data_IF_376294630638
#
_entry.id   IF_376294630638
#
_cell.length_a   1.000
_cell.length_b   1.000
_cell.length_c   1.000
_cell.angle_alpha   90.00
_cell.angle_beta   90.00
_cell.angle_gamma   90.00
#
_symmetry.space_group_name_H-M   'P 1'
#
loop_
_entity.id
_entity.type
_entity.pdbx_description
1 polymer ?
#
# COMPACT_ATOMS: atom_id res chain seq x y z
N UNK A 1 0.09 25.07 -7.57
CA UNK A 1 1.71 24.99 -7.33
C UNK A 1 1.76 24.85 -5.69
N UNK A 2 0.93 26.36 -5.29
CA UNK A 2 0.44 26.22 -3.63
C UNK A 2 0.07 24.74 -3.16
N UNK A 3 -0.85 23.96 -3.60
CA UNK A 3 -1.33 22.79 -3.03
C UNK A 3 -0.82 21.98 -3.05
N UNK A 4 0.19 21.69 -3.99
CA UNK A 4 1.21 20.80 -3.96
C UNK A 4 2.52 21.10 -2.74
N UNK A 5 2.68 22.34 -2.66
CA UNK A 5 3.85 22.95 -1.34
C UNK A 5 3.03 22.76 0.04
N UNK A 6 1.76 22.57 -0.12
CA UNK A 6 0.75 22.62 1.13
C UNK A 6 0.67 21.18 1.24
N UNK A 7 0.22 20.23 0.78
CA UNK A 7 0.37 18.54 0.69
C UNK A 7 1.56 18.05 1.10
N UNK A 8 2.64 18.52 0.85
CA UNK A 8 3.92 18.22 0.87
C UNK A 8 4.46 18.88 2.40
N UNK A 9 4.37 19.73 2.19
CA UNK A 9 4.61 20.51 3.81
C UNK A 9 3.18 19.62 5.11
N UNK A 10 2.17 19.45 4.67
CA UNK A 10 1.32 18.37 5.37
C UNK A 10 2.03 17.26 5.97
N UNK A 11 2.44 16.52 4.83
CA UNK A 11 2.96 15.32 4.51
C UNK A 11 4.53 15.55 5.63
N UNK A 12 5.35 16.24 5.42
CA UNK A 12 6.59 16.46 6.08
C UNK A 12 5.86 16.67 7.85
N UNK A 13 5.09 17.59 7.79
CA UNK A 13 4.66 17.77 9.07
C UNK A 13 4.05 16.43 9.81
N UNK A 14 3.47 15.60 8.96
CA UNK A 14 2.75 14.25 9.59
C UNK A 14 4.11 13.04 9.82
N UNK A 15 4.57 13.25 8.81
CA UNK A 15 5.86 12.13 8.63
C UNK A 15 6.83 12.60 9.36
N UNK A 16 7.05 13.82 9.65
CA UNK A 16 8.24 13.75 10.74
C UNK A 16 7.52 14.20 12.20
N UNK A 17 6.42 13.88 12.97
CA UNK A 17 5.83 13.04 14.03
C UNK A 17 6.37 13.50 15.07
N UNK A 18 5.64 14.90 15.40
CA UNK A 18 6.15 15.97 16.45
C UNK A 18 5.90 14.98 17.42
N UNK A 19 5.51 13.81 17.88
CA UNK A 19 4.80 12.80 18.90
C UNK A 19 5.81 12.22 19.89
N UNK A 20 7.14 12.18 19.85
CA UNK A 20 8.20 11.61 20.68
C UNK A 20 8.06 9.82 19.94
N UNK A 21 8.12 8.88 20.79
CA UNK A 21 8.32 7.44 20.48
C UNK A 21 7.42 7.17 19.43
N UNK A 22 7.93 6.31 18.74
CA UNK A 22 6.74 6.17 17.15
C UNK A 22 5.55 5.31 17.79
N UNK A 23 4.44 5.11 17.26
CA UNK A 23 3.78 4.48 17.36
C UNK A 23 3.60 3.03 17.52
N UNK A 24 4.47 2.44 17.17
CA UNK A 24 4.75 0.81 17.23
C UNK A 24 5.92 0.23 18.74
N UNK A 25 6.42 1.50 19.06
CA UNK A 25 7.31 1.74 20.20
C UNK A 25 5.84 1.51 21.19
N UNK A 26 4.94 2.06 21.29
CA UNK A 26 3.84 2.59 22.18
C UNK A 26 2.90 1.23 22.12
N UNK A 27 2.61 0.49 20.83
CA UNK A 27 1.81 -0.26 20.93
C UNK A 27 2.24 -1.63 21.89
N UNK A 28 3.58 -1.97 21.32
CA UNK A 28 4.71 -2.78 22.37
C UNK A 28 4.48 -2.69 23.47
N UNK A 29 4.76 -1.55 24.03
CA UNK A 29 4.68 -1.05 25.71
C UNK A 29 3.23 -1.35 25.96
N UNK A 30 2.39 -0.81 25.71
CA UNK A 30 1.27 -1.19 26.06
C UNK A 30 0.70 -2.61 26.48
N UNK A 31 1.29 -3.22 24.75
CA UNK A 31 1.09 -5.10 25.21
C UNK A 31 1.50 -5.71 25.91
N UNK A 32 2.23 -4.81 26.44
CA UNK A 32 3.22 -5.60 27.48
C UNK A 32 5.22 -6.27 27.17
N UNK A 33 5.54 -5.42 25.49
CA UNK A 33 6.85 -5.23 25.60
C UNK A 33 7.78 -4.30 26.21
N UNK A 34 8.77 -5.46 26.59
CA UNK A 34 9.90 -4.87 27.53
C UNK A 34 11.11 -4.48 26.95
N UNK A 35 11.73 -3.33 27.22
CA UNK A 35 12.86 -3.07 26.60
C UNK A 35 14.25 -3.65 26.91
N UNK A 36 14.90 -4.53 26.38
CA UNK A 36 16.03 -5.36 27.07
C UNK A 36 17.46 -5.29 26.23
N UNK A 37 18.46 -5.71 26.27
CA UNK A 37 19.94 -5.96 25.84
C UNK A 37 20.33 -6.87 25.99
N UNK A 38 20.64 -7.65 24.30
CA UNK A 38 21.25 -9.04 24.37
C UNK A 38 22.61 -9.12 25.08
N UNK A 39 22.96 -9.75 26.16
CA UNK A 39 24.38 -9.80 26.67
C UNK A 39 24.51 -11.17 26.08
N UNK A 40 25.21 -11.31 24.86
CA UNK A 40 25.80 -12.75 24.07
C UNK A 40 26.81 -13.11 24.78
N UNK A 41 26.99 -14.71 25.03
CA UNK A 41 28.25 -15.01 25.67
C UNK A 41 28.21 -15.20 27.09
N UNK A 42 27.12 -14.50 27.48
CA UNK A 42 27.49 -13.93 29.49
C UNK A 42 27.17 -15.35 30.60
N UNK A 43 25.97 -16.10 29.74
CA UNK A 43 25.87 -17.26 30.31
C UNK A 43 26.18 -18.13 30.01
N UNK A 44 27.60 -18.99 29.23
CA UNK A 44 28.47 -19.46 28.60
C UNK A 44 30.05 -19.34 29.52
N UNK A 45 30.04 -18.52 29.71
CA UNK A 45 31.40 -18.12 30.22
C UNK A 45 31.45 -17.67 31.81
N UNK A 46 30.19 -17.57 32.20
CA UNK A 46 30.16 -17.19 33.56
C UNK A 46 29.25 -17.68 35.09
N UNK A 47 28.42 -18.22 33.86
CA UNK A 47 26.71 -19.15 34.64
C UNK A 47 25.98 -17.89 35.14
N UNK A 48 24.60 -18.50 35.64
CA UNK A 48 23.47 -17.12 36.23
C UNK A 48 23.83 -16.48 37.28
N UNK A 49 24.32 -17.24 38.14
CA UNK A 49 25.00 -15.89 39.06
C UNK A 49 25.36 -15.09 39.32
N UNK A 50 26.07 -14.51 38.27
CA UNK A 50 26.29 -12.80 37.87
C UNK A 50 24.94 -12.19 37.29
N UNK A 51 24.23 -13.05 36.69
CA UNK A 51 23.16 -12.49 36.54
C UNK A 51 21.93 -11.47 37.45
N UNK A 52 21.82 -12.82 38.12
CA UNK A 52 21.26 -12.44 39.54
C UNK A 52 21.06 -11.50 40.33
N UNK A 53 22.35 -11.01 40.49
CA UNK A 53 23.01 -9.31 40.83
C UNK A 53 22.11 -8.80 39.76
N UNK A 54 22.36 -8.62 38.92
CA UNK A 54 21.58 -7.78 37.68
C UNK A 54 19.96 -7.71 38.06
N UNK A 55 19.20 -8.64 38.27
CA UNK A 55 17.89 -8.86 38.97
C UNK A 55 17.23 -8.51 39.91
N UNK A 56 18.00 -8.04 40.73
CA UNK A 56 17.66 -7.61 41.81
C UNK A 56 17.57 -5.66 41.79
N UNK A 57 18.33 -5.32 40.43
CA UNK A 57 18.34 -3.91 40.31
C UNK A 57 16.99 -3.67 39.39
N UNK A 58 16.83 -4.42 38.22
CA UNK A 58 16.03 -4.39 37.81
C UNK A 58 14.24 -4.64 37.72
N UNK A 59 14.39 -5.18 38.86
CA UNK A 59 12.99 -6.15 39.72
C UNK A 59 12.68 -7.25 38.65
N UNK A 60 12.67 -7.72 37.73
CA UNK A 60 12.46 -8.45 36.76
C UNK A 60 13.58 -9.41 36.03
N UNK A 61 12.77 -10.97 35.94
CA UNK A 61 13.98 -11.83 35.45
C UNK A 61 13.97 -12.00 33.94
N UNK A 62 15.09 -11.76 33.71
CA UNK A 62 15.98 -11.88 32.76
C UNK A 62 15.80 -13.17 31.74
N UNK A 63 15.35 -12.79 30.51
CA UNK A 63 15.21 -14.02 29.43
C UNK A 63 16.15 -14.59 28.80
N UNK A 64 16.50 -16.02 28.69
CA UNK A 64 17.35 -16.61 28.08
C UNK A 64 17.27 -17.24 26.97
N UNK A 65 17.53 -16.94 26.02
CA UNK A 65 17.43 -17.80 24.92
C UNK A 65 18.35 -18.10 23.99
N UNK A 66 18.86 -19.61 23.77
CA UNK A 66 20.06 -20.42 23.83
C UNK A 66 21.19 -19.89 24.45
N UNK A 67 21.91 -19.19 23.77
CA UNK A 67 23.46 -18.59 24.68
C UNK A 67 23.05 -16.97 25.05
N UNK A 68 22.20 -16.11 24.38
CA UNK A 68 21.98 -15.18 24.60
C UNK A 68 20.97 -14.74 25.59
N UNK A 69 21.53 -13.80 26.86
CA UNK A 69 20.98 -13.84 28.37
C UNK A 69 20.20 -11.90 27.87
N UNK A 70 18.82 -12.04 27.77
CA UNK A 70 18.25 -10.43 27.70
C UNK A 70 18.32 -9.95 29.07
N UNK A 71 18.47 -8.84 29.35
CA UNK A 71 18.46 -7.99 30.51
C UNK A 71 17.52 -7.02 30.80
N UNK A 72 16.35 -7.31 31.48
CA UNK A 72 15.29 -5.97 30.86
C UNK A 72 16.20 -4.72 31.30
N UNK A 73 15.40 -3.59 31.27
CA UNK A 73 15.91 -2.40 31.11
C UNK A 73 14.38 -1.22 31.12
N UNK A 74 14.53 -0.26 31.92
CA UNK A 74 13.69 0.71 31.87
C UNK A 74 13.61 1.25 30.47
N UNK A 75 11.90 1.17 29.85
CA UNK A 75 11.84 1.84 28.58
C UNK A 75 12.21 2.54 28.09
N UNK A 76 13.01 3.39 28.63
CA UNK A 76 13.12 4.93 28.06
C UNK A 76 14.26 4.73 27.49
N UNK A 77 15.13 3.80 27.73
CA UNK A 77 16.19 2.80 26.66
C UNK A 77 16.03 2.45 25.59
N UNK A 78 15.34 2.25 25.23
CA UNK A 78 14.85 1.93 23.83
C UNK A 78 14.16 2.67 23.35
N UNK A 79 13.52 3.62 23.70
CA UNK A 79 12.86 5.22 22.93
C UNK A 79 13.52 6.44 23.11
N UNK A 80 14.54 6.75 23.87
CA UNK A 80 14.89 8.31 23.89
C UNK A 80 16.33 8.27 24.34
N UNK A 81 16.68 7.44 25.83
CA UNK A 81 18.01 7.46 26.30
C UNK A 81 19.09 6.61 25.52
N UNK A 82 20.11 6.95 25.24
CA UNK A 82 21.28 5.79 24.95
C UNK A 82 21.47 5.11 26.07
N UNK A 83 22.04 3.92 25.58
CA UNK A 83 22.43 2.96 26.49
C UNK A 83 24.11 3.30 26.74
N UNK A 84 24.38 4.24 28.05
CA UNK A 84 26.10 4.69 28.02
C UNK A 84 26.25 4.74 29.45
N UNK A 85 27.50 4.78 29.40
CA UNK A 85 27.89 4.41 31.13
C UNK A 85 27.28 5.47 32.21
N UNK A 86 27.42 6.84 31.34
CA UNK A 86 26.88 7.62 32.28
C UNK A 86 25.11 7.61 32.43
N UNK A 87 24.54 7.20 31.62
CA UNK A 87 22.90 7.04 31.95
C UNK A 87 22.77 5.19 32.36
N UNK A 88 23.74 4.10 32.41
CA UNK A 88 23.30 3.14 33.37
C UNK A 88 24.89 2.56 34.33
N UNK A 89 25.47 3.30 34.62
CA UNK A 89 26.90 3.25 35.73
C UNK A 89 26.75 1.74 36.23
N UNK A 90 25.77 1.19 36.69
CA UNK A 90 25.94 0.17 37.54
C UNK A 90 25.92 -1.22 36.69
N UNK A 91 25.78 -1.19 35.42
CA UNK A 91 25.59 -2.19 34.05
C UNK A 91 26.91 -1.75 33.38
N UNK A 92 27.53 -1.05 33.51
CA UNK A 92 29.22 -0.96 32.77
C UNK A 92 29.86 -1.21 33.66
N UNK A 93 29.92 -0.94 35.04
CA UNK A 93 30.62 -1.18 36.25
C UNK A 93 30.86 -2.97 36.18
N UNK A 94 29.11 -3.84 36.60
CA UNK A 94 29.59 -4.78 36.62
C UNK A 94 29.68 -5.53 35.35
N UNK A 95 29.57 -5.01 33.96
CA UNK A 95 30.54 -5.69 32.78
C UNK A 95 31.80 -5.75 32.34
N UNK A 96 32.46 -4.52 33.43
CA UNK A 96 33.96 -4.86 33.40
C UNK A 96 34.31 -5.06 34.43
N UNK A 97 33.71 -5.73 35.71
CA UNK A 97 34.50 -6.67 37.09
C UNK A 97 34.05 -8.39 36.24
N UNK A 98 32.90 -8.43 35.36
CA UNK A 98 32.61 -9.73 34.59
C UNK A 98 33.75 -10.11 33.53
N UNK A 99 33.69 -8.76 32.79
CA UNK A 99 35.08 -9.12 31.58
C UNK A 99 36.89 -9.10 32.41
N UNK A 100 37.14 -9.25 33.53
CA UNK A 100 37.92 -9.53 34.14
C UNK A 100 39.31 -9.17 33.50
N UNK A 101 39.14 -7.64 33.11
CA UNK A 101 40.27 -6.84 32.33
C UNK A 101 41.21 -6.17 33.40
N UNK A 102 42.13 -6.85 33.39
CA UNK A 102 43.77 -6.65 33.76
C UNK A 102 44.52 -5.96 32.13
N UNK A 103 43.86 -6.06 31.26
CA UNK A 103 45.00 -6.19 29.98
C UNK A 103 43.95 -4.73 28.84
N UNK A 104 44.22 -3.60 29.14
CA UNK A 104 44.03 -2.56 28.06
C UNK A 104 43.10 -2.41 26.69
N UNK A 105 42.12 -2.93 27.83
CA UNK A 105 41.13 -2.33 26.12
C UNK A 105 40.48 -1.99 26.86
N UNK A 106 40.58 -0.46 26.25
CA UNK A 106 39.67 0.92 26.04
C UNK A 106 39.09 1.37 25.06
N UNK A 107 38.84 -0.02 24.33
CA UNK A 107 37.67 0.10 23.03
C UNK A 107 36.25 -0.30 24.23
N UNK A 108 35.95 0.97 24.58
CA UNK A 108 34.30 0.98 25.21
C UNK A 108 33.72 -0.15 24.44
N UNK A 109 33.24 -1.30 25.98
CA UNK A 109 32.15 -2.61 25.17
C UNK A 109 31.29 -2.32 25.09
N UNK A 110 31.36 -1.49 23.71
CA UNK A 110 30.20 -1.53 22.52
C UNK A 110 29.47 -2.40 23.03
N UNK A 111 27.91 -2.61 24.15
CA UNK A 111 26.58 -3.25 24.15
C UNK A 111 26.33 -3.02 22.42
N UNK A 112 25.06 -4.04 21.91
CA UNK A 112 24.32 -3.57 21.02
C UNK A 112 23.38 -2.99 21.22
N UNK A 113 22.95 -1.98 20.70
CA UNK A 113 21.35 -0.68 21.31
C UNK A 113 20.50 -2.23 21.76
N UNK A 114 19.90 -1.64 22.97
CA UNK A 114 18.22 -1.92 23.37
C UNK A 114 17.64 -2.12 22.59
N UNK A 115 16.64 -3.29 22.22
CA UNK A 115 15.48 -3.62 21.37
C UNK A 115 14.14 -4.43 22.51
N UNK A 116 12.94 -4.07 22.06
CA UNK A 116 11.95 -4.55 22.44
C UNK A 116 12.27 -6.08 22.20
N UNK A 117 11.20 -6.65 23.20
CA UNK A 117 11.74 -7.80 23.43
C UNK A 117 9.90 -8.45 24.39
N UNK A 118 9.06 -9.45 23.35
CA UNK A 118 7.94 -9.33 23.48
C UNK A 118 7.19 -8.46 23.56
N UNK A 119 6.12 -8.82 24.07
CA UNK A 119 5.02 -7.63 23.62
C UNK A 119 4.18 -8.06 22.03
N UNK A 120 3.42 -7.07 21.41
CA UNK A 120 2.58 -7.45 20.12
C UNK A 120 3.87 -6.37 19.29
N UNK A 121 3.84 -6.90 18.14
CA UNK A 121 4.43 -5.88 17.05
C UNK A 121 4.09 -5.99 15.90
N UNK A 122 2.69 -4.95 15.83
CA UNK A 122 2.34 -4.61 14.06
C UNK A 122 3.32 -5.03 13.55
N UNK A 123 3.28 -6.07 12.47
CA UNK A 123 3.56 -5.57 11.16
C UNK A 123 3.47 -4.89 9.78
N UNK A 124 4.45 -3.35 10.08
CA UNK A 124 4.69 -2.44 9.53
C UNK A 124 4.46 -2.42 8.14
N UNK A 125 5.29 -3.08 7.45
CA UNK A 125 5.57 -3.74 6.33
C UNK A 125 4.55 -4.29 5.53
N UNK A 126 3.44 -5.13 6.10
CA UNK A 126 2.31 -5.81 5.98
C UNK A 126 1.53 -4.79 6.13
N UNK A 127 1.35 -3.66 6.34
CA UNK A 127 0.28 -2.52 6.65
C UNK A 127 0.73 -1.84 5.23
N UNK A 128 1.77 -1.33 5.56
CA UNK A 128 2.20 -0.62 4.18
C UNK A 128 2.01 -1.00 3.19
N UNK A 129 2.48 -2.21 2.66
CA UNK A 129 2.54 -3.17 1.36
C UNK A 129 0.70 -3.41 0.81
N UNK A 130 0.13 -3.69 2.34
CA UNK A 130 -1.43 -4.16 2.38
C UNK A 130 -2.25 -2.60 1.28
N UNK A 131 -2.07 -0.97 2.34
CA UNK A 131 -2.67 -0.43 2.36
C UNK A 131 -2.18 0.14 0.38
N UNK A 132 -0.81 0.34 0.72
CA UNK A 132 -0.49 0.36 -1.30
C UNK A 132 -0.77 -0.26 -2.34
N UNK A 133 -1.00 -1.18 -1.93
CA UNK A 133 -1.31 -2.54 -2.82
C UNK A 133 -2.52 -1.81 -3.30
N UNK A 134 -3.68 -1.84 -2.72
CA UNK A 134 -5.19 -1.47 -2.68
C UNK A 134 -5.01 -0.23 -3.51
N UNK A 135 -4.22 0.81 -3.10
CA UNK A 135 -4.59 2.48 -3.61
C UNK A 135 -4.12 2.10 -4.79
N UNK A 136 -3.14 1.65 -5.20
CA UNK A 136 -2.48 1.66 -6.63
C UNK A 136 -3.61 0.86 -7.29
N UNK A 137 -4.46 -0.37 -6.80
CA UNK A 137 -5.00 -1.73 -7.61
C UNK A 137 -6.32 -0.61 -7.87
N UNK A 138 -6.95 -0.09 -7.18
CA UNK A 138 -7.83 1.06 -7.29
C UNK A 138 -8.55 2.33 -8.94
N UNK A 139 -7.05 2.55 -8.50
CA UNK A 139 -6.76 3.36 -9.67
C UNK A 139 -6.46 2.71 -10.77
N UNK A 140 -6.11 1.61 -10.72
CA UNK A 140 -5.67 0.38 -11.84
C UNK A 140 -7.07 0.06 -12.59
N UNK A 141 -7.64 -0.42 -11.21
CA UNK A 141 -9.34 -1.22 -11.45
C UNK A 141 -10.38 -0.88 -13.20
N UNK A 142 -10.23 0.39 -12.97
CA UNK A 142 -11.00 0.56 -14.42
C UNK A 142 -10.47 0.68 -15.91
N UNK A 143 -9.20 0.33 -15.84
CA UNK A 143 -8.70 -0.13 -16.95
C UNK A 143 -8.26 -2.19 -17.36
N UNK A 144 -8.32 -2.49 -16.18
CA UNK A 144 -8.53 -4.22 -15.61
C UNK A 144 -10.07 -4.28 -15.90
N UNK A 145 -10.87 -3.51 -15.48
CA UNK A 145 -12.29 -4.12 -15.70
C UNK A 145 -12.67 -3.84 -17.33
N UNK A 146 -12.53 -2.75 -17.90
CA UNK A 146 -11.97 -2.67 -19.42
C UNK A 146 -11.66 -3.59 -20.54
N UNK A 147 -10.47 -4.14 -19.66
CA UNK A 147 -9.65 -4.71 -20.47
C UNK A 147 -10.27 -6.31 -20.94
N UNK A 148 -10.51 -6.87 -19.00
CA UNK A 148 -11.79 -8.23 -18.71
C UNK A 148 -13.05 -7.93 -19.88
N UNK A 149 -13.86 -6.72 -19.76
CA UNK A 149 -14.53 -6.85 -20.55
C UNK A 149 -14.34 -7.00 -22.05
N UNK A 150 -13.73 -6.35 -22.87
CA UNK A 150 -13.25 -6.99 -24.07
C UNK A 150 -12.54 -7.77 -24.16
N UNK A 151 -11.85 -8.80 -23.45
CA UNK A 151 -11.64 -10.64 -23.19
C UNK A 151 -13.18 -11.66 -23.30
N UNK A 152 -13.78 -10.83 -22.55
CA UNK A 152 -15.03 -11.33 -22.40
C UNK A 152 -15.89 -11.54 -23.49
N UNK A 153 -16.07 -10.24 -24.22
CA UNK A 153 -16.80 -10.20 -25.12
C UNK A 153 -16.32 -10.75 -26.85
N UNK A 154 -15.06 -11.45 -26.81
CA UNK A 154 -14.53 -11.95 -27.92
C UNK A 154 -13.88 -10.64 -28.56
N UNK A 155 -14.28 -9.25 -28.44
CA UNK A 155 -14.03 -8.43 -29.15
C UNK A 155 -12.30 -8.17 -29.55
N UNK A 156 -11.97 -8.84 -30.84
CA UNK A 156 -10.79 -8.60 -31.46
C UNK A 156 -10.96 -7.35 -31.84
N UNK A 157 -10.20 -6.05 -31.62
CA UNK A 157 -10.06 -5.45 -32.26
C UNK A 157 -9.43 -5.09 -33.46
N UNK A 158 -10.04 -5.45 -34.55
CA UNK A 158 -9.97 -5.43 -35.38
C UNK A 158 -9.94 -4.20 -36.34
N UNK A 159 -8.67 -3.32 -35.88
CA UNK A 159 -8.77 -2.16 -35.95
C UNK A 159 -7.86 -1.51 -37.44
N UNK A 160 -8.87 -2.07 -37.84
CA UNK A 160 -8.61 -1.46 -39.71
C UNK A 160 -8.41 0.07 -39.70
N UNK A 161 -7.57 0.69 -39.12
CA UNK A 161 -7.54 2.01 -39.51
C UNK A 161 -5.99 2.46 -39.06
N UNK A 162 -5.21 2.94 -39.89
CA UNK A 162 -4.08 3.29 -39.84
C UNK A 162 -3.80 4.68 -39.38
N UNK A 163 -4.64 4.30 -37.93
CA UNK A 163 -4.39 5.49 -37.07
C UNK A 163 -3.29 4.92 -36.38
N UNK A 164 -1.77 5.92 -36.31
CA UNK A 164 -1.12 6.04 -35.29
C UNK A 164 -1.17 5.83 -33.88
N UNK A 165 -1.07 4.79 -33.08
CA UNK A 165 -1.84 5.15 -31.65
C UNK A 165 -0.83 6.73 -31.09
N UNK A 166 -1.60 7.39 -30.76
CA UNK A 166 -1.28 8.69 -30.26
C UNK A 166 0.04 8.35 -28.75
N UNK A 167 0.44 9.22 -28.33
CA UNK A 167 1.53 9.25 -27.33
C UNK A 167 0.69 8.70 -26.34
N UNK A 168 -0.33 9.77 -25.86
CA UNK A 168 -1.40 9.18 -24.44
C UNK A 168 -1.48 8.25 -24.36
N UNK A 169 -2.05 7.72 -25.27
CA UNK A 169 -2.31 5.86 -25.68
C UNK A 169 -1.18 4.75 -24.83
N UNK A 170 -0.36 5.61 -25.45
CA UNK A 170 1.02 4.57 -25.18
C UNK A 170 1.53 4.77 -23.87
N UNK A 171 1.61 5.64 -23.40
CA UNK A 171 1.66 6.17 -21.77
C UNK A 171 0.57 5.66 -21.05
N UNK A 172 -0.38 5.52 -21.08
CA UNK A 172 -1.66 4.77 -20.78
C UNK A 172 -1.19 3.53 -20.51
N UNK A 173 -0.98 2.97 -21.44
CA UNK A 173 -0.52 1.62 -21.40
C UNK A 173 0.42 1.14 -21.35
N UNK A 174 1.40 1.72 -21.64
CA UNK A 174 2.79 1.64 -20.30
C UNK A 174 2.71 1.72 -18.82
N UNK A 175 2.14 2.78 -18.09
CA UNK A 175 1.54 3.24 -16.32
C UNK A 175 0.89 2.12 -16.62
N UNK A 176 -0.16 1.70 -16.78
CA UNK A 176 -1.38 0.35 -16.35
C UNK A 176 -0.72 -0.96 -16.82
N UNK A 177 0.53 -1.30 -17.21
CA UNK A 177 1.46 -2.71 -17.49
C UNK A 177 2.36 -2.40 -15.85
N UNK A 178 3.15 -1.31 -15.84
CA UNK A 178 4.05 -0.95 -15.28
C UNK A 178 3.29 -0.54 -13.90
N UNK A 179 2.18 -0.21 -13.38
CA UNK A 179 1.13 -0.27 -12.20
C UNK A 179 0.72 -1.71 -11.77
N UNK A 180 0.35 -2.77 -12.65
CA UNK A 180 0.27 -3.98 -12.30
C UNK A 180 1.14 -5.07 -11.82
N UNK A 181 2.53 -4.25 -12.26
CA UNK A 181 3.52 -5.34 -12.23
C UNK A 181 4.25 -5.07 -11.33
N UNK A 182 3.87 -3.46 -10.25
CA UNK A 182 4.09 -2.72 -9.18
C UNK A 182 3.20 -3.98 -8.11
N UNK A 183 2.19 -3.82 -8.82
CA UNK A 183 0.90 -4.39 -7.40
C UNK A 183 1.10 -5.79 -7.21
N UNK A 184 1.92 -6.46 -8.50
CA UNK A 184 2.37 -8.09 -8.63
C UNK A 184 3.20 -8.35 -7.74
N UNK A 185 3.80 -7.66 -7.82
CA UNK A 185 5.44 -7.21 -6.78
C UNK A 185 5.38 -7.42 -5.17
N UNK A 186 4.28 -6.56 -5.04
CA UNK A 186 3.89 -5.96 -3.56
C UNK A 186 3.41 -6.72 -3.00
N UNK A 187 2.07 -7.65 -3.62
CA UNK A 187 1.33 -8.78 -3.60
C UNK A 187 2.20 -9.98 -3.38
N UNK A 188 3.61 -9.99 -4.17
CA UNK A 188 4.60 -10.54 -3.86
C UNK A 188 4.88 -10.97 -2.63
N UNK A 189 5.71 -9.36 -2.24
CA UNK A 189 6.51 -9.17 -1.11
C UNK A 189 5.53 -9.84 0.26
N UNK A 190 4.34 -9.26 0.31
CA UNK A 190 3.38 -9.34 1.15
C UNK A 190 3.40 -11.06 1.53
N UNK A 191 3.17 -11.78 0.67
CA UNK A 191 3.60 -13.53 0.49
C UNK A 191 4.70 -13.83 1.08
N UNK A 192 5.58 -12.70 0.78
CA UNK A 192 6.90 -13.54 1.42
C UNK A 192 6.76 -12.82 2.70
N UNK A 193 6.55 -11.98 3.63
CA UNK A 193 6.17 -11.45 4.60
C UNK A 193 5.54 -12.88 5.26
N UNK A 194 4.45 -12.96 4.57
CA UNK A 194 3.49 -13.47 5.61
C UNK A 194 4.13 -15.47 5.98
N UNK A 195 4.92 -15.93 4.93
CA UNK A 195 5.46 -16.73 5.50
C UNK A 195 6.92 -17.12 6.26
N UNK A 196 7.55 -15.96 6.04
CA UNK A 196 9.11 -15.85 6.54
C UNK A 196 9.58 -14.74 8.15
N UNK A 197 8.24 -14.03 8.35
CA UNK A 197 8.46 -13.07 9.39
C UNK A 197 7.68 -12.97 10.16
N UNK A 198 7.47 -12.74 11.41
CA UNK A 198 6.52 -12.29 12.53
C UNK A 198 5.57 -13.65 12.75
N UNK A 199 4.87 -13.66 14.54
CA UNK A 199 3.85 -14.58 14.49
C UNK A 199 2.77 -13.73 13.73
N UNK A 200 1.59 -15.39 13.34
CA UNK A 200 0.62 -15.30 12.27
C UNK A 200 -0.36 -14.29 12.94
N UNK A 201 -0.60 -13.92 14.26
CA UNK A 201 -1.74 -12.97 15.10
C UNK A 201 -1.23 -11.15 14.57
N UNK A 202 -0.04 -11.29 14.68
CA UNK A 202 0.55 -9.90 13.97
C UNK A 202 0.70 -9.40 12.86
N UNK A 203 1.12 -10.37 11.34
CA UNK A 203 0.97 -10.83 10.18
C UNK A 203 -1.06 -9.77 10.34
N UNK A 204 -1.78 -10.65 10.67
CA UNK A 204 -3.41 -10.54 10.73
C UNK A 204 -3.73 -9.09 11.04
N UNK A 205 -3.31 -8.72 12.56
CA UNK A 205 -3.81 -7.50 12.36
C UNK A 205 -2.91 -6.34 11.53
N UNK A 206 -1.70 -5.98 10.97
CA UNK A 206 -1.32 -5.19 9.97
C UNK A 206 -1.98 -5.08 8.76
N UNK A 207 -2.50 -6.73 8.55
CA UNK A 207 -3.19 -6.62 7.13
C UNK A 207 -4.46 -5.84 7.90
N UNK A 208 -5.26 -6.00 8.59
CA UNK A 208 -6.25 -5.64 9.07
C UNK A 208 -6.46 -4.09 9.49
N UNK A 209 -5.33 -3.68 9.89
CA UNK A 209 -5.13 -2.22 9.72
C UNK A 209 -4.72 -1.57 7.94
N UNK A 210 -4.38 -2.82 7.78
CA UNK A 210 -3.91 -2.11 5.82
C UNK A 210 -5.32 -2.00 5.00
N UNK A 211 -6.51 -3.02 5.26
CA UNK A 211 -7.90 -3.10 4.52
C UNK A 211 -8.88 -2.19 5.38
N UNK A 212 -8.60 -1.53 6.97
CA UNK A 212 -9.48 -0.47 7.40
C UNK A 212 -9.23 1.11 7.08
N UNK A 213 -7.71 0.87 6.91
CA UNK A 213 -7.17 2.10 6.30
C UNK A 213 -7.26 2.59 4.95
N UNK A 214 -7.68 1.21 4.20
CA UNK A 214 -8.02 1.70 2.52
C UNK A 214 -9.64 1.79 2.10
N UNK A 215 -10.02 1.33 3.22
CA UNK A 215 -11.42 1.65 3.23
C UNK A 215 -11.47 3.08 3.74
N UNK A 216 -11.31 3.67 4.99
CA UNK A 216 -10.85 4.74 5.29
C UNK A 216 -11.39 5.77 4.21
N UNK A 217 -9.83 5.52 3.07
CA UNK A 217 -9.58 6.14 2.27
C UNK A 217 -10.63 6.14 1.18
N UNK A 218 -11.33 5.15 0.83
CA UNK A 218 -12.26 4.79 -0.34
C UNK A 218 -13.46 5.67 0.35
N UNK A 219 -13.67 5.60 1.76
CA UNK A 219 -14.61 6.36 2.04
C UNK A 219 -14.74 7.87 1.93
N UNK A 220 -13.46 8.65 1.97
CA UNK A 220 -13.16 9.41 2.30
C UNK A 220 -12.92 10.23 0.89
N UNK A 221 -12.13 9.44 -0.30
CA UNK A 221 -12.54 10.48 -1.38
C UNK A 221 -13.38 10.19 -1.95
N UNK A 222 -14.08 11.42 -2.36
CA UNK A 222 -15.11 11.42 -3.42
C UNK A 222 -14.94 10.75 -4.87
N UNK A 223 -15.85 10.16 -5.47
CA UNK A 223 -15.67 9.18 -6.62
C UNK A 223 -16.02 10.56 -7.83
N UNK A 224 -14.35 10.63 -8.61
CA UNK A 224 -14.63 11.27 -9.67
C UNK A 224 -15.31 11.13 -10.50
N UNK A 225 -16.31 12.19 -10.95
CA UNK A 225 -17.79 12.16 -11.73
C UNK A 225 -17.26 11.70 -13.34
N UNK A 226 -18.02 10.25 -13.69
CA UNK A 226 -17.98 9.96 -15.13
C UNK A 226 -17.67 11.06 -16.02
N UNK A 227 -16.54 11.02 -16.42
CA UNK A 227 -16.49 12.12 -17.64
C UNK A 227 -17.35 11.53 -18.70
N UNK A 228 -18.58 11.98 -18.94
CA UNK A 228 -19.56 11.92 -20.15
C UNK A 228 -19.18 12.44 -21.23
N UNK A 229 -18.55 11.66 -22.16
CA UNK A 229 -18.06 11.85 -23.72
C UNK A 229 -19.22 11.80 -24.57
N UNK A 230 -19.20 13.06 -24.45
CA UNK A 230 -20.56 13.67 -25.48
C UNK A 230 -20.09 13.40 -26.90
N UNK A 231 -20.65 11.80 -27.84
CA UNK A 231 -20.05 11.73 -28.82
C UNK A 231 -21.12 12.39 -29.83
N UNK A 232 -20.57 13.52 -30.57
CA UNK A 232 -21.37 14.46 -31.36
C UNK A 232 -21.18 13.20 -32.60
N UNK A 233 -22.20 12.63 -32.80
CA UNK A 233 -22.52 11.70 -33.87
C UNK A 233 -23.18 12.81 -35.35
N UNK A 234 -22.11 12.51 -36.71
CA UNK A 234 -22.18 12.81 -37.22
C UNK A 234 -23.12 12.35 -38.48
N UNK A 235 -24.46 13.24 -38.18
CA UNK A 235 -25.48 12.78 -39.00
C UNK A 235 -24.75 12.64 -40.54
N UNK A 236 -25.51 11.55 -41.47
CA UNK A 236 -25.29 11.29 -42.97
C UNK A 236 -24.75 12.53 -43.30
N UNK A 237 -23.67 12.44 -44.57
CA UNK A 237 -22.95 13.90 -45.30
C UNK A 237 -24.25 13.28 -46.31
N UNK A 238 -25.15 14.69 -46.84
CA UNK A 238 -25.96 14.74 -47.54
C UNK A 238 -25.30 14.39 -48.80
N UNK A 239 -24.38 13.20 -49.71
CA UNK A 239 -23.88 13.54 -51.01
C UNK A 239 -24.81 14.76 -51.73
N UNK A 240 -23.68 15.86 -52.26
CA UNK A 240 -24.18 16.39 -53.71
C UNK A 240 -25.01 15.40 -54.69
N UNK A 241 -26.40 15.88 -54.70
CA UNK A 241 -27.06 14.85 -56.39
C UNK A 241 -26.23 15.67 -57.31
N UNK A 242 -25.66 14.21 -57.95
CA UNK A 242 -25.36 14.52 -59.67
C UNK A 242 -26.18 15.69 -60.21
N UNK A 243 -25.53 16.56 -60.94
CA UNK A 243 -26.31 17.67 -61.88
C UNK A 243 -26.98 17.17 -62.57
N UNK A 244 -27.65 16.48 -63.34
CA UNK A 244 -28.42 16.53 -64.03
C UNK A 244 -28.63 17.10 -65.50
N UNK A 245 -27.89 17.62 -66.32
CA UNK A 245 -28.28 18.64 -67.68
C UNK A 245 -29.22 17.09 -68.07
N UNK A 246 -30.53 18.33 -68.38
CA UNK A 246 -30.76 17.90 -69.59
C UNK A 246 -32.40 18.57 -69.46
N UNK A 247 -32.69 19.47 -70.06
CA UNK A 247 -33.91 19.52 -71.47
C UNK A 247 -35.31 19.37 -70.47
N UNK A 248 -36.08 20.95 -70.24
CA UNK A 248 -37.09 21.10 -70.72
C UNK A 248 -38.06 20.29 -70.71
N UNK A 249 -39.36 19.97 -69.75
CA UNK A 249 -40.77 20.32 -70.04
C UNK A 249 -41.43 19.30 -69.41
N UNK A 250 -42.52 19.43 -68.66
CA UNK A 250 -43.84 18.81 -68.20
C UNK A 250 -44.05 18.63 -66.63
N UNK A 251 -44.21 19.84 -66.11
CA UNK A 251 -45.36 19.72 -65.39
C UNK A 251 -46.54 19.04 -64.81
N UNK A 252 -46.85 19.26 -63.57
CA UNK A 252 -47.76 19.26 -62.88
C UNK A 252 -48.75 17.65 -62.85
N UNK A 253 -48.27 16.96 -61.27
CA UNK A 253 -49.29 16.34 -60.59
C UNK A 253 -48.87 15.96 -59.27
N UNK A 254 -49.45 16.51 -58.10
CA UNK A 254 -50.90 16.65 -57.74
C UNK A 254 -50.63 15.43 -56.82
N UNK A 255 -51.26 15.74 -55.65
CA UNK A 255 -51.50 14.01 -54.16
C UNK A 255 -50.63 13.68 -54.13
N UNK A 256 -50.38 13.83 -52.82
CA UNK A 256 -51.26 13.68 -51.23
C UNK A 256 -50.81 11.86 -51.70
N UNK A 257 -50.78 11.35 -50.49
CA UNK A 257 -51.15 10.17 -49.54
C UNK A 257 -49.85 9.67 -48.21
N UNK A 258 -50.42 9.35 -47.47
CA UNK A 258 -50.02 8.45 -46.54
C UNK A 258 -50.13 6.78 -46.59
N UNK A 259 -48.93 6.62 -46.80
CA UNK A 259 -49.24 5.01 -46.57
C UNK A 259 -47.99 4.64 -45.35
N UNK A 260 -48.92 3.67 -44.57
CA UNK A 260 -48.25 2.89 -43.51
C UNK A 260 -48.38 1.71 -44.00
N UNK A 261 -48.00 0.85 -43.34
CA UNK A 261 -47.49 -0.75 -43.23
C UNK A 261 -45.69 -1.42 -44.28
N UNK A 262 -45.00 -1.87 -43.20
CA UNK A 262 -44.98 -2.48 -42.47
C UNK A 262 -44.50 -4.17 -42.19
N UNK A 263 -44.07 -5.00 -41.57
CA UNK A 263 -43.73 -5.94 -41.25
C UNK A 263 -42.15 -6.07 -42.04
N UNK A 264 -40.82 -6.70 -41.53
CA UNK A 264 -40.60 -7.65 -40.41
C UNK A 264 -39.29 -7.29 -40.33
N UNK A 265 -38.58 -7.66 -39.02
CA UNK A 265 -37.42 -7.77 -38.94
C UNK A 265 -36.62 -7.37 -37.14
N UNK A 266 -37.11 -7.82 -36.61
CA UNK A 266 -36.92 -8.40 -35.12
C UNK A 266 -35.35 -8.09 -34.68
N UNK A 267 -34.84 -7.32 -34.26
CA UNK A 267 -33.34 -7.15 -33.66
C UNK A 267 -33.31 -6.61 -31.74
N UNK A 268 -33.72 -7.82 -31.62
CA UNK A 268 -33.40 -7.58 -29.90
C UNK A 268 -32.34 -6.86 -29.30
N UNK A 269 -32.77 -5.72 -29.05
CA UNK A 269 -32.39 -4.40 -28.08
C UNK A 269 -32.25 -5.48 -26.58
N UNK A 270 -31.07 -6.33 -26.32
CA UNK A 270 -30.66 -6.42 -25.12
C UNK A 270 -30.26 -5.02 -24.47
N UNK A 271 -30.90 -4.77 -23.94
CA UNK A 271 -30.61 -3.61 -23.20
C UNK A 271 -30.09 -4.39 -21.35
N UNK A 272 -28.94 -4.14 -21.18
CA UNK A 272 -28.91 -4.59 -19.94
C UNK A 272 -27.82 -3.18 -19.44
N UNK A 273 -28.46 -1.94 -19.39
CA UNK A 273 -28.40 -1.08 -18.58
C UNK A 273 -29.56 -0.21 -17.98
N UNK A 274 -30.09 -1.12 -17.11
CA UNK A 274 -31.25 -0.67 -15.83
C UNK A 274 -30.34 -1.42 -14.49
N UNK A 275 -29.91 -0.42 -13.87
CA UNK A 275 -29.36 -0.41 -12.72
C UNK A 275 -30.34 0.87 -11.95
N UNK A 276 -31.04 0.71 -11.07
CA UNK A 276 -31.73 1.66 -10.14
C UNK A 276 -31.02 2.88 -9.51
N UNK A 277 -31.02 3.58 -9.26
CA UNK A 277 -31.35 5.00 -8.51
C UNK A 277 -32.90 4.59 -6.98
N UNK A 278 -32.35 4.14 -6.35
CA UNK A 278 -32.36 4.05 -4.57
C UNK A 278 -31.23 4.45 -3.98
#
# INVERSE_FOLDING_TARGET
MATLVLASLAWIAFTAWMFGAGLNDRIIQATGGECAVPLRGLAQRFGMAPVDALIADTGRQPQVHGDDVYLPLPNRFCQTTPLIEKNHPHLFNFLRDVHGVHERVHAALRLPPPRWSGGFDVSGHAFLLTLGALILASELAPSWRSALAKKAAGVRVLSNTNMRPTLRHRLHVLSTIAGSALVALWVWMLFMTAIYFHDPDEKLAGLALGLIAAFGVHLAVPRQPTQVVEYKVRGPTRRPSPKREDSVEAANKVIGDYEVLGDDGEVEVLDEHAVLVE
#
